data_IF_518357738780
#
_entry.id   IF_518357738780
#
_cell.length_a   1.000
_cell.length_b   1.000
_cell.length_c   1.000
_cell.angle_alpha   90.00
_cell.angle_beta   90.00
_cell.angle_gamma   90.00
#
_symmetry.space_group_name_H-M   'P 1'
#
loop_
_entity.id
_entity.type
_entity.pdbx_description
1 polymer ?
#
# COMPACT_ATOMS: atom_id res chain seq x y z
N UNK A 1 37.79 -28.07 -60.82
CA UNK A 1 36.54 -28.33 -61.47
C UNK A 1 35.90 -29.68 -60.29
N UNK A 2 35.07 -29.37 -58.86
CA UNK A 2 35.13 -30.53 -58.01
C UNK A 2 33.48 -31.06 -58.94
N UNK A 3 34.04 -32.04 -59.42
CA UNK A 3 32.47 -32.75 -59.99
C UNK A 3 31.56 -33.04 -58.73
N UNK A 4 30.64 -32.88 -58.42
CA UNK A 4 29.49 -33.33 -56.83
C UNK A 4 29.09 -34.40 -57.86
N UNK A 5 28.67 -35.79 -57.20
CA UNK A 5 28.08 -36.79 -58.10
C UNK A 5 26.48 -36.49 -57.74
N UNK A 6 26.30 -36.04 -56.32
CA UNK A 6 24.63 -35.20 -56.22
C UNK A 6 24.56 -34.01 -55.13
N UNK A 7 23.79 -33.53 -55.10
CA UNK A 7 23.29 -32.41 -54.20
C UNK A 7 23.54 -32.72 -52.48
N UNK A 8 23.83 -33.75 -51.94
CA UNK A 8 24.19 -34.07 -50.51
C UNK A 8 25.85 -34.57 -50.56
N UNK A 9 26.29 -34.70 -51.57
CA UNK A 9 27.28 -34.71 -51.59
C UNK A 9 28.27 -33.16 -51.68
N UNK A 10 27.58 -32.30 -52.50
CA UNK A 10 27.47 -30.48 -52.27
C UNK A 10 27.42 -30.27 -50.69
N UNK A 11 26.36 -30.50 -49.85
CA UNK A 11 25.90 -30.45 -48.72
C UNK A 11 27.09 -30.61 -47.98
N UNK A 12 27.86 -31.89 -47.74
CA UNK A 12 28.65 -32.18 -46.89
C UNK A 12 30.11 -31.80 -47.14
N UNK A 13 30.18 -31.16 -48.41
CA UNK A 13 31.56 -30.56 -48.53
C UNK A 13 31.35 -29.49 -48.30
N UNK A 14 30.45 -28.36 -48.07
CA UNK A 14 29.70 -27.13 -47.70
C UNK A 14 29.86 -27.09 -46.04
N UNK A 15 29.58 -28.19 -45.97
CA UNK A 15 29.77 -28.69 -44.31
C UNK A 15 31.15 -28.94 -44.07
N UNK A 16 32.15 -29.23 -44.31
CA UNK A 16 32.97 -29.67 -44.04
C UNK A 16 34.20 -28.60 -43.92
N UNK A 17 33.67 -27.60 -44.98
CA UNK A 17 34.37 -26.59 -45.70
C UNK A 17 33.98 -24.98 -44.94
N UNK A 18 33.32 -25.22 -43.62
CA UNK A 18 32.60 -24.69 -42.55
C UNK A 18 31.49 -23.67 -43.20
N UNK A 19 30.87 -23.80 -44.38
CA UNK A 19 29.69 -22.79 -45.15
C UNK A 19 28.62 -22.88 -44.93
N UNK A 20 28.36 -23.16 -43.66
CA UNK A 20 26.99 -23.62 -42.85
C UNK A 20 26.14 -23.03 -43.44
N UNK A 21 25.62 -21.39 -43.17
CA UNK A 21 24.89 -20.57 -44.14
C UNK A 21 24.51 -21.27 -45.67
N UNK A 22 25.66 -21.37 -46.37
CA UNK A 22 25.15 -21.84 -47.62
C UNK A 22 25.27 -23.30 -47.94
N UNK A 23 25.48 -24.04 -46.84
CA UNK A 23 24.94 -25.09 -46.34
C UNK A 23 23.16 -25.33 -46.61
N UNK A 24 22.75 -24.84 -45.46
CA UNK A 24 21.38 -24.10 -44.62
C UNK A 24 20.65 -23.96 -46.25
N UNK A 25 21.13 -22.95 -47.12
CA UNK A 25 20.27 -22.51 -48.12
C UNK A 25 20.30 -23.48 -49.31
N UNK A 26 21.21 -24.36 -49.89
CA UNK A 26 20.92 -25.70 -50.75
C UNK A 26 19.52 -26.47 -49.83
N UNK A 27 19.84 -26.91 -48.62
CA UNK A 27 18.84 -27.75 -48.14
C UNK A 27 17.66 -27.11 -48.25
N UNK A 28 17.56 -26.13 -48.00
CA UNK A 28 16.00 -25.01 -47.85
C UNK A 28 15.43 -25.61 -49.70
N UNK A 29 16.60 -25.30 -50.79
CA UNK A 29 16.08 -24.95 -51.43
C UNK A 29 15.57 -26.47 -52.26
N UNK A 30 15.25 -27.56 -51.37
CA UNK A 30 14.42 -28.95 -51.61
C UNK A 30 15.53 -29.33 -52.66
N UNK A 31 17.21 -29.35 -52.45
CA UNK A 31 18.16 -29.93 -52.86
C UNK A 31 18.64 -31.13 -52.36
N UNK A 32 18.27 -31.73 -50.93
CA UNK A 32 18.24 -32.34 -50.46
C UNK A 32 16.79 -33.02 -49.05
N UNK A 33 17.11 -34.66 -48.81
CA UNK A 33 16.38 -34.82 -47.65
C UNK A 33 16.12 -33.88 -46.49
N UNK A 34 14.98 -34.25 -46.18
CA UNK A 34 14.53 -33.53 -44.65
C UNK A 34 15.41 -33.52 -43.40
N UNK A 35 15.67 -35.26 -43.71
CA UNK A 35 17.31 -35.83 -42.20
C UNK A 35 17.83 -34.80 -42.41
N UNK A 36 18.33 -34.59 -43.75
CA UNK A 36 19.88 -33.52 -43.76
C UNK A 36 19.74 -31.94 -42.91
N UNK A 37 18.36 -32.16 -42.94
CA UNK A 37 18.36 -30.24 -42.52
C UNK A 37 18.77 -30.30 -41.20
N UNK A 38 18.33 -31.52 -40.19
CA UNK A 38 18.63 -31.85 -39.33
C UNK A 38 19.74 -31.92 -38.54
N UNK A 39 20.61 -32.14 -39.40
CA UNK A 39 22.58 -32.75 -39.47
C UNK A 39 23.24 -30.97 -39.67
N UNK A 40 22.49 -31.11 -40.56
CA UNK A 40 23.57 -29.46 -41.32
C UNK A 40 22.73 -28.76 -39.96
N UNK A 41 21.49 -28.37 -39.74
CA UNK A 41 21.05 -27.53 -38.81
C UNK A 41 21.93 -27.58 -37.27
N UNK A 42 22.40 -28.77 -37.14
CA UNK A 42 22.97 -29.58 -35.51
C UNK A 42 24.70 -29.30 -35.89
N UNK A 43 25.06 -29.24 -36.94
CA UNK A 43 26.49 -29.06 -37.26
C UNK A 43 26.79 -27.24 -37.16
N UNK A 44 26.08 -26.72 -37.94
CA UNK A 44 25.81 -24.86 -37.55
C UNK A 44 25.86 -24.68 -36.22
N UNK A 45 24.75 -25.18 -35.34
CA UNK A 45 24.81 -24.30 -33.90
C UNK A 45 26.01 -25.39 -33.37
N UNK A 46 26.43 -26.01 -33.29
CA UNK A 46 27.66 -26.15 -33.03
C UNK A 46 28.97 -25.93 -33.27
N UNK A 47 28.98 -25.38 -34.69
CA UNK A 47 29.92 -24.06 -35.14
C UNK A 47 29.68 -22.68 -34.31
N UNK A 48 28.53 -22.77 -34.18
CA UNK A 48 28.29 -21.11 -33.64
C UNK A 48 28.26 -21.30 -32.09
N UNK A 49 28.39 -22.02 -31.49
CA UNK A 49 28.40 -22.38 -30.01
C UNK A 49 30.29 -22.80 -29.58
N UNK A 50 30.95 -23.55 -30.90
CA UNK A 50 32.29 -23.38 -30.70
C UNK A 50 32.84 -21.55 -31.00
N UNK A 51 32.16 -21.17 -31.75
CA UNK A 51 33.25 -19.63 -31.61
C UNK A 51 31.91 -18.68 -30.89
N UNK A 52 31.41 -19.03 -29.84
CA UNK A 52 30.88 -18.53 -28.71
C UNK A 52 29.73 -17.44 -29.06
N UNK A 53 29.48 -17.70 -30.17
CA UNK A 53 28.56 -16.96 -30.74
C UNK A 53 26.67 -17.00 -30.48
N UNK A 54 26.46 -17.22 -28.79
CA UNK A 54 25.46 -17.51 -28.43
C UNK A 54 24.29 -17.37 -28.72
N UNK A 55 23.94 -15.96 -28.97
CA UNK A 55 22.63 -14.91 -28.99
C UNK A 55 22.19 -15.40 -31.23
N UNK A 56 23.79 -15.91 -31.59
CA UNK A 56 23.01 -16.19 -33.23
C UNK A 56 22.23 -17.24 -33.22
N UNK A 57 23.08 -17.89 -32.45
CA UNK A 57 22.65 -19.95 -32.11
C UNK A 57 21.38 -20.11 -31.54
N UNK A 58 21.32 -19.35 -30.90
CA UNK A 58 19.60 -19.35 -30.06
C UNK A 58 18.50 -18.21 -31.06
N UNK A 59 18.81 -17.70 -31.79
CA UNK A 59 17.91 -16.76 -33.10
C UNK A 59 17.47 -17.72 -34.07
N UNK A 60 18.65 -18.78 -34.28
CA UNK A 60 18.09 -19.46 -35.41
C UNK A 60 17.61 -20.77 -34.91
N UNK A 61 17.78 -21.07 -33.71
CA UNK A 61 16.92 -22.22 -33.48
C UNK A 61 15.61 -22.52 -34.24
N UNK A 62 14.79 -21.10 -33.45
CA UNK A 62 13.49 -21.75 -34.26
C UNK A 62 13.66 -22.16 -35.95
N UNK A 63 14.43 -21.25 -36.68
CA UNK A 63 14.58 -21.80 -37.78
C UNK A 63 15.09 -23.15 -38.62
N UNK A 64 16.08 -23.73 -37.83
CA UNK A 64 16.76 -24.86 -37.59
C UNK A 64 15.83 -25.97 -36.48
N UNK A 65 15.60 -26.37 -35.64
CA UNK A 65 14.39 -26.99 -35.30
C UNK A 65 13.28 -27.32 -35.56
N UNK A 66 13.26 -26.47 -35.94
CA UNK A 66 11.46 -26.41 -36.26
C UNK A 66 10.39 -26.96 -35.34
N UNK A 67 9.47 -28.55 -35.88
CA UNK A 67 8.80 -29.14 -35.03
C UNK A 67 9.28 -30.05 -34.26
N UNK A 68 10.89 -30.27 -34.37
CA UNK A 68 11.39 -31.30 -33.77
C UNK A 68 11.47 -31.10 -32.22
N UNK A 69 10.34 -31.82 -31.04
CA UNK A 69 10.88 -31.40 -29.81
C UNK A 69 12.09 -32.59 -29.19
N UNK A 70 12.23 -32.98 -29.74
CA UNK A 70 13.80 -34.04 -29.57
C UNK A 70 15.05 -32.79 -29.77
N UNK A 71 15.02 -32.40 -30.67
CA UNK A 71 16.04 -31.60 -31.09
C UNK A 71 15.40 -30.61 -30.40
N UNK A 72 14.50 -29.51 -30.40
CA UNK A 72 14.62 -28.62 -29.04
C UNK A 72 15.20 -28.87 -28.01
N UNK A 73 14.43 -30.12 -27.01
CA UNK A 73 15.18 -30.56 -25.46
C UNK A 73 16.45 -30.08 -25.56
N UNK A 74 17.36 -31.10 -26.80
CA UNK A 74 18.80 -31.88 -26.47
C UNK A 74 19.29 -30.23 -26.39
N UNK A 75 19.04 -29.33 -26.98
CA UNK A 75 19.51 -28.09 -27.27
C UNK A 75 19.05 -27.32 -26.00
N UNK A 76 18.33 -27.07 -25.44
CA UNK A 76 17.50 -26.46 -23.94
C UNK A 76 18.76 -27.20 -23.16
N UNK A 77 18.72 -28.58 -22.96
CA UNK A 77 20.13 -28.84 -22.34
C UNK A 77 21.52 -28.80 -22.49
N UNK A 78 21.92 -28.50 -23.48
CA UNK A 78 22.90 -28.63 -23.86
C UNK A 78 23.43 -27.03 -23.62
N UNK A 79 22.38 -26.14 -24.03
CA UNK A 79 22.93 -24.27 -23.91
C UNK A 79 22.99 -24.66 -21.93
N UNK A 80 22.08 -25.01 -21.44
CA UNK A 80 22.13 -25.22 -19.92
C UNK A 80 23.79 -25.59 -19.44
N UNK A 81 24.21 -26.33 -19.79
CA UNK A 81 25.19 -27.39 -19.56
C UNK A 81 26.18 -25.87 -20.17
N UNK A 82 26.19 -24.91 -20.81
CA UNK A 82 27.16 -23.73 -21.07
C UNK A 82 26.82 -22.67 -19.99
N UNK A 83 25.96 -22.58 -19.24
CA UNK A 83 24.94 -21.65 -18.76
C UNK A 83 24.55 -20.45 -19.81
N UNK A 84 24.62 -20.97 -20.86
CA UNK A 84 24.24 -19.88 -21.84
C UNK A 84 22.22 -19.62 -22.06
N UNK A 85 21.79 -20.54 -21.44
CA UNK A 85 20.33 -20.73 -21.48
C UNK A 85 19.65 -19.58 -21.77
N UNK A 86 19.60 -18.78 -21.19
CA UNK A 86 18.70 -16.93 -20.90
C UNK A 86 18.89 -16.79 -21.99
N UNK A 87 20.07 -16.39 -23.20
CA UNK A 87 19.53 -16.27 -24.34
C UNK A 87 18.95 -17.00 -25.23
N UNK A 88 18.65 -18.34 -24.94
CA UNK A 88 17.93 -18.93 -25.62
C UNK A 88 16.26 -19.11 -25.42
N UNK A 89 15.93 -18.74 -24.08
CA UNK A 89 14.49 -19.05 -23.39
C UNK A 89 13.20 -18.18 -24.12
N UNK A 90 13.70 -16.66 -25.01
CA UNK A 90 12.93 -16.03 -25.52
C UNK A 90 12.24 -16.70 -26.98
N UNK A 91 12.71 -17.79 -27.15
CA UNK A 91 12.91 -18.77 -28.54
C UNK A 91 12.21 -19.74 -28.74
N UNK A 92 12.15 -20.76 -27.23
CA UNK A 92 11.70 -21.36 -26.80
C UNK A 92 9.90 -21.93 -27.21
N UNK A 93 9.45 -23.32 -27.86
CA UNK A 93 8.23 -22.83 -28.10
C UNK A 93 7.42 -23.36 -27.14
N UNK A 94 5.77 -22.62 -27.12
CA UNK A 94 5.05 -23.34 -25.76
C UNK A 94 3.85 -24.62 -26.49
N UNK A 95 3.90 -24.72 -27.71
CA UNK A 95 2.73 -25.21 -28.52
C UNK A 95 3.35 -26.49 -29.65
N UNK A 96 3.71 -25.17 -30.72
CA UNK A 96 4.11 -26.49 -31.81
C UNK A 96 5.80 -25.91 -31.92
N UNK A 97 6.58 -27.61 -31.74
CA UNK A 97 6.15 -28.12 -30.69
C UNK A 97 6.16 -27.79 -29.36
N UNK A 98 5.56 -28.85 -28.26
CA UNK A 98 4.96 -28.69 -26.77
C UNK A 98 6.18 -29.64 -26.80
N UNK A 99 6.76 -28.86 -25.99
CA UNK A 99 8.10 -29.65 -24.99
C UNK A 99 8.19 -30.66 -23.69
N UNK A 100 8.88 -31.39 -23.11
CA UNK A 100 8.82 -32.05 -22.15
C UNK A 100 8.74 -30.69 -20.71
N UNK A 101 7.69 -31.07 -19.62
CA UNK A 101 7.66 -30.04 -18.69
C UNK A 101 9.44 -29.56 -18.15
N UNK A 102 10.45 -30.56 -18.31
CA UNK A 102 11.44 -30.62 -17.52
C UNK A 102 12.45 -29.67 -18.47
N UNK A 103 12.22 -29.10 -19.71
CA UNK A 103 12.85 -28.18 -20.36
C UNK A 103 12.10 -26.81 -20.17
N UNK A 104 11.04 -26.57 -19.85
CA UNK A 104 10.85 -25.48 -19.71
C UNK A 104 11.05 -25.10 -17.73
N UNK A 105 10.72 -26.00 -17.22
CA UNK A 105 11.46 -26.21 -15.71
C UNK A 105 13.14 -25.61 -15.97
N UNK A 106 13.35 -26.13 -16.10
CA UNK A 106 15.26 -25.91 -16.70
C UNK A 106 15.73 -24.66 -17.09
N UNK A 107 14.62 -24.24 -18.14
CA UNK A 107 14.90 -22.42 -18.63
C UNK A 107 14.70 -21.44 -17.78
N UNK A 108 13.20 -22.13 -17.21
CA UNK A 108 13.01 -21.16 -15.63
C UNK A 108 13.97 -20.75 -14.60
N UNK A 109 14.91 -21.88 -14.43
CA UNK A 109 15.64 -22.05 -13.04
C UNK A 109 16.79 -21.59 -13.83
N UNK A 110 17.25 -21.46 -14.75
CA UNK A 110 17.95 -20.92 -15.33
C UNK A 110 18.19 -19.71 -15.37
N UNK A 111 16.89 -18.48 -15.27
CA UNK A 111 16.81 -17.74 -15.69
C UNK A 111 16.66 -16.71 -13.77
N UNK A 112 16.35 -17.93 -13.01
CA UNK A 112 15.99 -17.55 -11.53
C UNK A 112 17.69 -17.53 -11.13
N UNK A 113 18.77 -17.97 -11.70
CA UNK A 113 20.32 -18.34 -10.72
C UNK A 113 20.78 -16.84 -10.83
N UNK A 114 20.62 -15.62 -11.92
CA UNK A 114 21.60 -14.59 -12.00
C UNK A 114 20.39 -13.39 -11.76
N UNK A 115 21.10 -12.65 -11.03
CA UNK A 115 19.72 -11.07 -10.92
C UNK A 115 19.64 -10.50 -12.61
N UNK A 116 20.85 -10.61 -13.12
CA UNK A 116 20.44 -9.64 -14.47
C UNK A 116 19.09 -10.46 -14.95
N UNK A 117 18.69 -11.96 -14.73
CA UNK A 117 18.05 -12.57 -15.83
C UNK A 117 16.33 -12.22 -14.89
N UNK A 118 16.39 -11.59 -13.97
CA UNK A 118 15.04 -11.78 -12.97
C UNK A 118 14.06 -11.09 -13.42
N UNK A 119 14.38 -10.13 -14.64
CA UNK A 119 13.15 -9.60 -15.64
C UNK A 119 12.61 -10.60 -16.09
N UNK A 120 13.50 -11.15 -17.03
CA UNK A 120 13.42 -11.79 -18.12
C UNK A 120 12.50 -13.05 -17.25
N UNK A 121 12.94 -13.55 -16.39
CA UNK A 121 12.33 -14.79 -15.48
C UNK A 121 10.69 -14.63 -15.38
N UNK A 122 10.52 -13.36 -14.91
CA UNK A 122 9.03 -12.75 -14.36
C UNK A 122 8.22 -12.44 -15.63
N UNK A 123 8.72 -11.72 -17.11
CA UNK A 123 8.15 -11.96 -17.83
C UNK A 123 7.84 -13.35 -18.61
N UNK A 124 8.90 -14.29 -18.85
CA UNK A 124 8.81 -15.88 -19.24
C UNK A 124 7.52 -16.24 -18.13
N UNK A 125 7.20 -16.20 -16.75
CA UNK A 125 6.35 -16.71 -16.02
C UNK A 125 4.74 -16.29 -16.21
N UNK A 126 4.75 -15.38 -16.31
CA UNK A 126 3.63 -14.83 -17.30
C UNK A 126 3.19 -14.81 -18.67
N UNK A 127 4.22 -15.16 -19.36
CA UNK A 127 3.98 -15.20 -20.42
C UNK A 127 3.55 -16.62 -21.20
N UNK A 128 4.39 -17.33 -20.34
CA UNK A 128 3.95 -19.17 -20.84
C UNK A 128 3.01 -19.33 -20.45
N UNK A 129 2.26 -20.32 -21.02
CA UNK A 129 0.79 -21.47 -20.19
C UNK A 129 1.35 -21.99 -19.36
N UNK A 130 0.93 -21.82 -18.12
CA UNK A 130 1.22 -22.45 -16.22
C UNK A 130 1.27 -24.08 -16.70
N UNK A 131 0.35 -24.77 -17.61
CA UNK A 131 0.36 -25.90 -18.07
C UNK A 131 1.02 -26.89 -18.88
N UNK A 132 2.35 -25.75 -18.97
CA UNK A 132 3.26 -26.55 -20.04
C UNK A 132 4.49 -27.05 -19.04
N UNK A 133 4.04 -26.36 -17.75
CA UNK A 133 5.71 -27.47 -16.98
C UNK A 133 4.93 -27.48 -15.38
N UNK A 134 5.88 -28.14 -14.52
CA UNK A 134 5.40 -27.50 -13.15
C UNK A 134 6.31 -26.68 -12.21
N UNK A 135 5.73 -25.59 -11.84
CA UNK A 135 6.25 -24.60 -10.42
C UNK A 135 7.07 -25.18 -9.67
N UNK A 136 6.39 -26.51 -9.23
CA UNK A 136 7.67 -27.11 -7.92
C UNK A 136 8.90 -26.66 -8.09
N UNK A 137 9.62 -27.27 -8.83
CA UNK A 137 10.49 -27.47 -9.07
C UNK A 137 11.38 -26.09 -9.13
N UNK A 138 10.62 -25.40 -9.95
CA UNK A 138 11.18 -23.68 -10.11
C UNK A 138 11.28 -23.08 -8.66
N UNK A 139 10.47 -23.28 -7.89
CA UNK A 139 9.98 -22.66 -6.66
C UNK A 139 10.91 -23.51 -5.79
N UNK A 140 11.43 -24.56 -5.60
CA UNK A 140 12.36 -24.99 -4.86
C UNK A 140 13.60 -24.83 -4.90
N UNK A 141 14.25 -24.13 -6.28
CA UNK A 141 15.57 -23.14 -6.72
C UNK A 141 15.23 -22.12 -6.46
N UNK A 142 14.29 -21.27 -6.17
CA UNK A 142 13.87 -20.05 -5.75
C UNK A 142 13.96 -19.65 -4.17
N UNK A 143 13.37 -20.46 -3.22
CA UNK A 143 12.92 -20.41 -2.06
C UNK A 143 14.03 -20.63 -1.42
N UNK A 144 15.34 -21.02 -1.82
CA UNK A 144 16.70 -20.81 -0.32
C UNK A 144 17.32 -19.60 -0.74
N UNK A 145 16.82 -18.74 -1.71
CA UNK A 145 17.34 -17.17 -1.96
C UNK A 145 16.67 -15.98 -1.30
N UNK A 146 14.99 -16.61 -0.43
CA UNK A 146 14.63 -15.36 0.48
C UNK A 146 15.55 -14.35 0.44
N UNK A 147 16.57 -15.06 1.78
CA UNK A 147 17.48 -14.21 2.71
C UNK A 147 18.47 -13.98 2.45
N UNK A 148 18.85 -14.17 1.17
CA UNK A 148 19.96 -13.97 0.54
C UNK A 148 20.31 -12.42 0.05
N UNK A 149 21.19 -11.75 -0.77
CA UNK A 149 21.74 -10.50 -1.46
C UNK A 149 20.89 -11.07 -3.09
N UNK A 150 20.67 -11.70 -3.90
CA UNK A 150 20.47 -12.48 -4.88
C UNK A 150 19.12 -12.21 -4.93
N UNK A 151 18.12 -11.91 -3.69
CA UNK A 151 16.81 -11.78 -3.57
C UNK A 151 15.78 -10.18 -4.15
N UNK A 152 15.96 -10.20 -5.49
CA UNK A 152 15.69 -9.06 -5.96
C UNK A 152 13.83 -9.15 -5.90
N UNK A 153 13.66 -7.53 -5.71
CA UNK A 153 12.35 -7.26 -5.67
C UNK A 153 11.35 -8.17 -7.28
N UNK A 154 12.24 -8.14 -7.86
CA UNK A 154 11.42 -8.81 -9.36
C UNK A 154 11.45 -10.52 -9.33
N UNK A 155 12.54 -11.03 -8.10
CA UNK A 155 12.35 -12.10 -8.24
C UNK A 155 11.33 -12.98 -7.58
N UNK A 156 11.20 -11.94 -6.07
CA UNK A 156 10.20 -12.30 -5.08
C UNK A 156 8.74 -11.88 -6.18
N UNK A 157 8.68 -11.40 -7.02
CA UNK A 157 7.54 -11.03 -7.66
C UNK A 157 7.08 -12.24 -8.67
N UNK A 158 7.87 -12.47 -9.08
CA UNK A 158 8.19 -14.07 -10.05
C UNK A 158 7.91 -15.30 -9.33
N UNK A 159 8.32 -15.34 -8.06
CA UNK A 159 8.40 -16.39 -7.10
C UNK A 159 7.03 -16.59 -6.49
N UNK A 160 6.23 -15.23 -6.65
CA UNK A 160 4.66 -15.01 -6.21
C UNK A 160 3.84 -15.40 -7.32
N UNK A 161 3.70 -15.29 -8.22
CA UNK A 161 3.49 -15.74 -9.49
C UNK A 161 3.41 -17.08 -9.75
N UNK A 162 5.02 -18.19 -9.43
CA UNK A 162 5.03 -19.26 -9.40
C UNK A 162 3.69 -19.95 -8.12
N UNK A 163 3.69 -19.04 -7.13
CA UNK A 163 2.92 -19.87 -6.10
C UNK A 163 1.63 -19.74 -6.59
N UNK A 164 1.19 -18.50 -7.37
CA UNK A 164 -0.16 -18.45 -7.82
C UNK A 164 -0.78 -19.55 -8.32
N UNK A 165 0.40 -20.18 -9.55
CA UNK A 165 0.75 -21.04 -10.50
C UNK A 165 0.21 -22.50 -9.75
N UNK A 166 0.84 -23.22 -8.53
CA UNK A 166 0.72 -23.78 -7.69
C UNK A 166 -0.21 -23.59 -6.61
N UNK A 167 -1.52 -22.49 -6.90
CA UNK A 167 -1.99 -22.76 -5.86
C UNK A 167 -1.61 -22.68 -4.61
N UNK A 168 -0.85 -21.86 -4.28
CA UNK A 168 -0.44 -21.61 -2.86
C UNK A 168 -0.53 -20.15 -2.46
N UNK A 169 -2.07 -19.63 -2.43
CA UNK A 169 -2.49 -18.19 -2.25
C UNK A 169 -1.57 -17.23 -1.25
N UNK A 170 -2.17 -18.38 -0.25
CA UNK A 170 -1.19 -17.75 1.70
C UNK A 170 0.06 -17.06 1.12
N UNK A 171 1.50 -18.09 0.54
CA UNK A 171 2.87 -17.70 0.37
C UNK A 171 2.71 -16.67 -0.25
N UNK A 172 2.15 -16.58 -2.03
CA UNK A 172 2.03 -15.49 -2.85
C UNK A 172 1.45 -14.31 -1.70
N UNK A 173 0.65 -14.26 -1.17
CA UNK A 173 -0.29 -13.12 -0.46
C UNK A 173 0.81 -12.42 0.46
N UNK A 174 1.50 -13.39 1.04
CA UNK A 174 2.97 -13.08 1.78
C UNK A 174 4.19 -12.06 1.17
N UNK A 175 4.14 -12.85 0.01
CA UNK A 175 5.36 -11.85 -1.14
C UNK A 175 4.50 -10.96 -1.46
N UNK A 176 3.09 -10.73 -2.29
CA UNK A 176 2.69 -9.54 -2.29
C UNK A 176 2.35 -8.47 -1.30
N UNK A 177 2.11 -8.78 -0.11
CA UNK A 177 2.07 -7.62 0.48
C UNK A 177 3.58 -6.93 1.22
N UNK A 178 4.64 -8.06 1.07
CA UNK A 178 6.04 -7.75 0.90
C UNK A 178 6.25 -6.18 -0.16
N UNK A 179 6.22 -6.43 -1.37
CA UNK A 179 5.90 -6.08 -2.57
C UNK A 179 5.65 -4.91 -2.67
N UNK A 180 4.26 -5.02 -1.70
CA UNK A 180 3.48 -3.43 -1.59
C UNK A 180 2.34 -3.64 -2.99
N UNK A 181 2.11 -4.36 -3.59
CA UNK A 181 1.58 -4.44 -4.70
C UNK A 181 0.15 -3.87 -4.45
N UNK A 182 -0.61 -2.95 -5.49
CA UNK A 182 -1.74 -2.24 -5.50
C UNK A 182 -3.35 -3.09 -5.71
N UNK A 183 -3.05 -4.19 -6.11
CA UNK A 183 -4.00 -5.46 -6.78
C UNK A 183 -3.55 -6.03 -5.37
N UNK A 184 -3.35 -5.90 -4.42
CA UNK A 184 -3.50 -7.24 -3.14
C UNK A 184 -4.76 -7.04 -2.37
N UNK A 185 -5.54 -5.98 -2.66
CA UNK A 185 -6.95 -5.87 -2.11
C UNK A 185 -7.77 -7.18 -2.89
N UNK A 186 -7.56 -6.69 -4.31
CA UNK A 186 -8.61 -8.05 -5.58
C UNK A 186 -7.55 -9.19 -5.26
N UNK A 187 -6.65 -9.28 -5.09
CA UNK A 187 -6.20 -10.87 -5.01
C UNK A 187 -6.52 -11.60 -3.61
N UNK A 188 -6.86 -10.27 -2.67
CA UNK A 188 -7.35 -11.34 -1.40
C UNK A 188 -9.27 -11.46 -1.43
N UNK A 189 -9.82 -10.79 -1.66
CA UNK A 189 -11.10 -11.05 -2.26
C UNK A 189 -11.22 -12.28 -3.21
N UNK A 190 -10.37 -12.57 -4.37
CA UNK A 190 -10.75 -13.40 -5.45
C UNK A 190 -9.90 -14.76 -5.30
N UNK A 191 -9.06 -14.94 -4.18
CA UNK A 191 -8.92 -15.67 -3.59
C UNK A 191 -9.12 -16.50 -1.71
N UNK A 192 -10.30 -15.37 -1.32
CA UNK A 192 -10.86 -15.42 -0.54
C UNK A 192 -9.95 -15.90 1.24
N UNK A 193 -8.65 -14.83 0.85
CA UNK A 193 -7.58 -14.67 1.76
C UNK A 193 -7.70 -14.05 3.37
N UNK A 194 -9.24 -13.88 3.31
CA UNK A 194 -9.44 -13.01 4.93
C UNK A 194 -8.99 -13.18 6.24
N UNK A 195 -8.44 -14.75 5.99
CA UNK A 195 -7.98 -14.89 7.52
C UNK A 195 -6.14 -14.94 7.84
N UNK A 196 -5.96 -14.82 6.13
CA UNK A 196 -4.33 -14.89 6.15
C UNK A 196 -3.81 -13.81 6.06
N UNK A 197 -4.64 -11.91 6.51
CA UNK A 197 -4.42 -11.04 6.31
C UNK A 197 -4.08 -10.35 7.80
N UNK A 198 -3.78 -11.44 8.86
CA UNK A 198 -3.45 -10.66 10.32
C UNK A 198 -2.42 -10.07 10.63
N UNK A 199 -1.42 -10.75 10.39
CA UNK A 199 -0.13 -10.58 10.38
C UNK A 199 0.79 -9.67 9.13
N UNK A 200 -0.60 -8.89 8.42
CA UNK A 200 -0.16 -7.98 7.17
C UNK A 200 -0.67 -6.79 7.75
N UNK A 201 -1.42 -6.65 8.47
CA UNK A 201 -2.23 -5.35 8.38
C UNK A 201 -1.32 -4.13 8.34
N UNK A 202 -0.15 -4.42 8.80
CA UNK A 202 0.63 -2.89 8.64
C UNK A 202 0.67 -2.69 6.90
N UNK A 203 1.44 -3.56 6.34
CA UNK A 203 1.65 -3.68 4.95
C UNK A 203 0.27 -3.12 3.87
N UNK A 204 -0.94 -3.95 4.15
CA UNK A 204 -1.99 -3.43 4.02
C UNK A 204 -2.27 -1.98 4.24
N UNK A 205 -2.29 -1.82 5.64
CA UNK A 205 -2.61 -0.31 5.66
C UNK A 205 -1.64 0.82 4.92
N UNK A 206 -0.27 0.56 4.87
CA UNK A 206 0.36 0.89 3.91
C UNK A 206 0.20 1.16 1.97
N UNK A 207 -0.17 0.33 1.59
CA UNK A 207 -1.04 0.58 0.41
C UNK A 207 -1.96 1.08 0.26
N UNK A 208 -2.80 0.71 1.23
CA UNK A 208 -4.36 1.45 0.87
C UNK A 208 -4.74 1.11 2.34
N UNK A 209 -5.11 2.02 2.94
CA UNK A 209 -5.75 2.29 4.51
C UNK A 209 -6.91 2.52 4.37
N UNK A 210 -7.58 2.70 3.84
CA UNK A 210 -9.39 3.20 3.49
C UNK A 210 -9.81 1.38 2.96
N UNK A 211 -9.24 0.75 2.06
CA UNK A 211 -9.75 -0.11 1.73
C UNK A 211 -8.78 -1.11 2.63
N UNK A 212 -7.87 -1.71 3.75
CA UNK A 212 -7.28 -2.42 4.43
C UNK A 212 -8.65 -1.92 5.58
N UNK A 213 -8.62 -0.68 5.92
CA UNK A 213 -9.79 -0.81 7.13
C UNK A 213 -10.80 -1.04 7.08
N UNK A 214 -11.81 -0.90 5.29
CA UNK A 214 -13.14 -1.56 5.44
C UNK A 214 -12.96 -3.03 5.35
N UNK A 215 -11.62 -3.39 4.89
CA UNK A 215 -11.58 -5.08 4.90
C UNK A 215 -11.35 -5.93 5.70
N UNK A 216 -10.78 -5.43 6.96
CA UNK A 216 -10.58 -5.44 8.21
C UNK A 216 -11.83 -5.59 8.83
N UNK A 217 -12.46 -4.20 8.82
CA UNK A 217 -14.20 -4.31 9.51
C UNK A 217 -14.96 -5.16 9.39
N UNK A 218 -14.48 -5.71 7.55
CA UNK A 218 -15.85 -6.70 7.52
C UNK A 218 -15.45 -7.85 7.70
N UNK A 219 -14.04 -8.31 7.88
CA UNK A 219 -13.76 -10.21 7.70
C UNK A 219 -13.10 -9.94 8.90
N UNK A 220 -12.51 -9.54 9.52
CA UNK A 220 -11.70 -9.79 11.01
C UNK A 220 -12.67 -8.93 12.53
N UNK A 221 -12.93 -9.92 13.30
CA UNK A 221 -13.42 -9.10 14.27
C UNK A 221 -12.48 -7.66 14.69
N UNK A 222 -12.74 -6.99 15.86
CA UNK A 222 -12.00 -6.10 16.20
C UNK A 222 -10.37 -6.72 16.62
N UNK A 223 -9.54 -5.32 15.64
CA UNK A 223 -8.33 -5.54 16.15
C UNK A 223 -7.60 -4.84 17.24
N UNK A 224 -6.36 -5.69 18.04
CA UNK A 224 -6.31 -5.46 18.97
C UNK A 224 -5.33 -3.86 18.99
N UNK A 225 -5.11 -3.40 19.65
CA UNK A 225 -3.92 -2.26 19.57
C UNK A 225 -2.40 -3.01 19.27
N UNK A 226 -2.76 -4.71 20.11
CA UNK A 226 -1.26 -4.87 20.12
C UNK A 226 -0.54 -5.27 18.62
N UNK A 227 -1.75 -5.47 17.92
CA UNK A 227 -1.37 -6.18 15.84
C UNK A 227 -1.05 -4.90 15.06
N UNK A 228 -0.90 -3.33 16.02
CA UNK A 228 -0.80 -2.50 14.59
C UNK A 228 0.16 -1.51 16.00
N UNK A 229 1.48 -2.29 15.41
CA UNK A 229 2.70 -1.54 15.94
C UNK A 229 2.89 0.06 15.85
N UNK A 230 2.08 0.45 14.58
CA UNK A 230 2.24 2.23 14.43
C UNK A 230 0.80 2.85 15.19
N UNK A 231 1.19 3.74 15.74
CA UNK A 231 0.12 4.15 16.47
C UNK A 231 -1.21 5.09 15.59
N UNK A 232 -0.54 5.70 14.39
CA UNK A 232 -0.86 6.38 13.32
C UNK A 232 -2.07 5.59 12.61
N UNK A 233 -1.29 4.43 12.58
CA UNK A 233 -2.69 3.16 11.47
C UNK A 233 -3.40 3.08 12.47
N UNK A 234 -3.27 2.38 13.92
CA UNK A 234 -4.39 2.58 14.53
C UNK A 234 -5.49 3.58 14.82
N UNK A 235 -5.17 4.90 15.00
CA UNK A 235 -5.97 5.91 14.77
C UNK A 235 -6.68 5.82 13.43
N UNK A 236 -6.21 5.59 12.44
CA UNK A 236 -7.12 5.71 10.89
C UNK A 236 -8.07 4.37 11.17
N UNK A 237 -7.85 3.33 11.71
CA UNK A 237 -8.80 1.91 12.13
C UNK A 237 -9.70 2.30 13.43
N UNK A 238 -9.13 2.74 14.29
CA UNK A 238 -10.36 3.49 15.31
C UNK A 238 -10.85 3.99 14.68
N UNK A 239 -10.76 5.25 13.98
CA UNK A 239 -11.70 5.97 13.64
C UNK A 239 -12.66 6.37 12.61
N UNK A 240 -12.50 4.97 11.49
CA UNK A 240 -13.24 4.18 10.50
C UNK A 240 -14.07 3.41 10.92
N UNK A 241 -13.65 2.34 12.18
CA UNK A 241 -14.57 1.76 13.25
C UNK A 241 -15.94 2.25 14.00
N UNK A 242 -15.21 3.92 14.43
CA UNK A 242 -15.71 4.68 15.08
C UNK A 242 -17.24 5.13 13.58
N UNK A 243 -16.84 5.49 12.74
CA UNK A 243 -17.73 5.58 11.82
C UNK A 243 -18.94 4.75 11.12
N UNK A 244 -18.38 3.56 10.99
CA UNK A 244 -19.44 2.44 11.16
C UNK A 244 -20.07 2.01 12.15
N UNK A 245 -19.57 2.23 13.24
CA UNK A 245 -20.11 1.73 14.85
C UNK A 245 -19.35 2.21 16.09
N UNK A 246 -20.16 3.32 16.51
CA UNK A 246 -19.90 4.47 17.49
C UNK A 246 -19.65 3.24 18.36
N UNK A 247 -20.04 2.06 18.29
CA UNK A 247 -19.84 1.27 20.03
C UNK A 247 -18.91 0.07 19.54
N UNK A 248 -18.39 -0.05 18.49
CA UNK A 248 -17.64 -1.38 18.55
C UNK A 248 -16.03 -1.02 18.86
N UNK A 249 -15.52 0.16 19.16
CA UNK A 249 -14.08 0.32 19.65
C UNK A 249 -14.51 1.27 21.27
N UNK A 250 -15.67 0.49 21.90
CA UNK A 250 -15.96 1.51 22.82
C UNK A 250 -14.80 1.24 24.33
N UNK A 251 -14.09 -0.10 23.93
CA UNK A 251 -12.68 -0.26 24.84
C UNK A 251 -11.59 0.36 24.53
N UNK A 252 -12.03 1.21 23.45
CA UNK A 252 -10.31 1.86 23.16
C UNK A 252 -10.52 3.12 22.93
N UNK A 253 -12.05 3.38 23.31
CA UNK A 253 -12.25 5.05 23.39
C UNK A 253 -11.12 6.03 24.11
N UNK A 254 -10.87 6.03 24.87
CA UNK A 254 -9.69 6.43 25.76
C UNK A 254 -8.30 6.18 25.09
N UNK A 255 -7.90 5.32 24.44
CA UNK A 255 -7.15 5.30 23.59
C UNK A 255 -7.12 6.41 22.19
N UNK A 256 -8.62 6.30 21.80
CA UNK A 256 -8.75 6.81 20.72
C UNK A 256 -8.59 8.59 20.74
N UNK A 257 -8.97 9.23 22.25
CA UNK A 257 -8.76 10.54 22.57
C UNK A 257 -7.30 11.03 22.59
N UNK A 258 -6.52 10.26 23.66
CA UNK A 258 -5.18 10.20 22.57
C UNK A 258 -4.57 10.50 21.17
N UNK A 259 -5.50 9.33 20.55
CA UNK A 259 -4.93 9.11 19.59
C UNK A 259 -5.44 10.53 18.36
N UNK A 260 -6.45 10.96 18.57
CA UNK A 260 -6.56 11.97 17.71
C UNK A 260 -6.02 13.55 18.27
N UNK A 261 -5.89 13.00 19.75
CA UNK A 261 -5.08 14.40 19.88
C UNK A 261 -3.97 14.81 19.48
N UNK A 262 -3.10 13.55 18.87
CA UNK A 262 -1.63 13.61 18.29
C UNK A 262 -1.29 13.57 16.83
N UNK A 263 -2.76 12.78 16.19
CA UNK A 263 -2.81 12.97 14.51
C UNK A 263 -3.91 13.99 14.09
N UNK A 264 -5.01 14.26 14.58
CA UNK A 264 -6.00 14.96 14.16
C UNK A 264 -7.15 15.47 15.00
N UNK A 265 -6.42 16.61 15.26
CA UNK A 265 -7.34 17.02 16.65
C UNK A 265 -8.52 17.65 16.43
N UNK A 266 -8.83 18.38 15.08
CA UNK A 266 -10.23 18.97 14.98
C UNK A 266 -11.35 17.60 14.70
N UNK A 267 -10.53 16.33 14.71
CA UNK A 267 -11.80 15.24 14.82
C UNK A 267 -11.90 15.16 16.77
N UNK A 268 -10.99 15.88 17.43
CA UNK A 268 -11.24 15.32 19.04
C UNK A 268 -12.60 15.84 19.33
N UNK A 269 -13.06 16.81 19.21
CA UNK A 269 -14.02 17.66 19.50
C UNK A 269 -15.63 17.07 19.24
N UNK A 270 -15.70 16.84 17.75
CA UNK A 270 -17.05 15.83 17.32
C UNK A 270 -16.75 14.37 17.80
N UNK A 271 -15.79 13.69 18.40
CA UNK A 271 -15.36 12.11 18.60
C UNK A 271 -16.11 12.61 20.43
N UNK A 272 -15.65 13.53 20.96
CA UNK A 272 -16.04 13.82 22.40
C UNK A 272 -17.66 14.03 22.77
N UNK A 273 -18.23 14.74 21.77
CA UNK A 273 -19.88 15.14 21.44
C UNK A 273 -20.68 14.01 21.58
N UNK A 274 -19.96 12.47 20.11
CA UNK A 274 -20.62 11.52 20.22
C UNK A 274 -20.35 10.06 21.06
N UNK A 275 -18.83 10.23 21.83
CA UNK A 275 -18.76 9.09 22.42
C UNK A 275 -19.23 9.15 23.88
N UNK A 276 -19.68 8.22 24.69
CA UNK A 276 -19.55 8.31 25.95
C UNK A 276 -18.91 7.28 26.94
N UNK A 277 -17.59 6.54 26.46
CA UNK A 277 -17.41 5.86 26.79
C UNK A 277 -15.68 5.69 27.35
N UNK A 278 -15.17 7.31 27.18
CA UNK A 278 -13.53 7.90 27.68
C UNK A 278 -13.78 8.21 28.59
N UNK A 279 -13.27 8.37 29.71
CA UNK A 279 -12.18 8.56 31.09
C UNK A 279 -12.62 10.50 31.06
N UNK A 280 -12.99 11.40 31.28
CA UNK A 280 -13.35 12.77 31.54
C UNK A 280 -12.03 13.02 32.11
N UNK A 281 -11.47 12.62 33.06
CA UNK A 281 -10.57 13.27 33.65
C UNK A 281 -8.67 12.90 32.91
N UNK A 282 -9.11 11.69 32.00
CA UNK A 282 -8.21 11.41 31.62
C UNK A 282 -7.60 12.58 30.42
N UNK A 283 -8.79 12.20 29.69
CA UNK A 283 -9.26 13.22 28.38
C UNK A 283 -8.85 14.34 28.64
N UNK A 284 -9.46 14.87 30.19
CA UNK A 284 -9.41 16.59 30.34
C UNK A 284 -7.29 16.24 30.43
N UNK A 285 -6.59 15.56 31.17
CA UNK A 285 -5.09 15.97 31.13
C UNK A 285 -4.57 16.04 29.62
N UNK A 286 -5.07 15.10 29.08
CA UNK A 286 -4.55 15.32 27.43
C UNK A 286 -4.38 16.80 26.71
N UNK A 287 -5.83 17.37 27.03
CA UNK A 287 -6.28 18.35 26.57
C UNK A 287 -5.46 19.54 27.11
N UNK A 288 -5.15 19.36 28.14
CA UNK A 288 -4.32 20.49 29.09
C UNK A 288 -3.15 20.38 28.52
N UNK A 289 -2.01 19.13 28.38
CA UNK A 289 -0.81 18.61 28.00
C UNK A 289 -0.59 19.41 26.78
N UNK A 290 -1.54 19.38 26.14
CA UNK A 290 -1.86 19.68 24.53
C UNK A 290 -2.19 21.30 24.30
N UNK A 291 -2.84 21.78 24.84
CA UNK A 291 -3.65 23.34 25.29
C UNK A 291 -4.38 23.21 23.93
N UNK A 292 -5.20 22.07 23.96
CA UNK A 292 -6.58 22.13 23.46
C UNK A 292 -7.64 22.82 24.20
N UNK A 293 -8.18 24.16 23.80
CA UNK A 293 -8.58 25.13 24.76
C UNK A 293 -10.26 24.53 24.89
N UNK A 294 -10.65 24.49 23.38
CA UNK A 294 -12.24 24.20 23.22
C UNK A 294 -12.66 22.79 23.75
N UNK A 295 -11.67 21.89 24.07
CA UNK A 295 -11.40 20.52 24.34
C UNK A 295 -11.75 20.73 25.70
N UNK A 296 -10.90 21.33 26.24
CA UNK A 296 -10.63 21.75 27.52
C UNK A 296 -12.28 22.25 28.59
N UNK A 297 -12.35 22.84 27.71
CA UNK A 297 -13.63 23.98 27.71
C UNK A 297 -14.94 22.37 27.76
N UNK A 298 -15.40 21.99 26.90
CA UNK A 298 -16.42 21.07 26.19
C UNK A 298 -16.21 19.63 27.91
N UNK A 299 -14.98 19.55 27.90
CA UNK A 299 -14.97 18.54 29.08
C UNK A 299 -15.03 18.76 30.64
N UNK A 300 -14.42 19.92 30.90
CA UNK A 300 -15.23 20.80 32.25
C UNK A 300 -16.49 20.96 32.33
N UNK A 301 -17.12 20.89 30.92
CA UNK A 301 -18.60 21.13 31.00
C UNK A 301 -19.20 20.02 31.30
N UNK A 302 -18.43 18.85 31.05
CA UNK A 302 -19.25 17.33 30.72
C UNK A 302 -19.10 17.23 32.80
N UNK A 303 -18.27 17.51 32.98
CA UNK A 303 -17.49 17.01 34.57
C UNK A 303 -18.22 18.34 35.83
N UNK A 304 -19.18 18.88 35.06
CA UNK A 304 -19.61 20.19 36.02
C UNK A 304 -18.77 21.01 36.79
N UNK A 305 -17.60 21.09 35.84
CA UNK A 305 -16.72 22.02 36.28
C UNK A 305 -16.89 23.78 35.90
N UNK A 306 -18.13 23.99 35.47
CA UNK A 306 -18.02 25.25 34.75
C UNK A 306 -17.47 26.19 34.86
N UNK A 307 -17.21 26.80 36.65
CA UNK A 307 -16.20 28.16 36.84
C UNK A 307 -15.03 27.80 36.11
N UNK A 308 -14.21 26.80 36.28
CA UNK A 308 -13.20 26.59 35.54
C UNK A 308 -13.14 26.89 34.18
N UNK A 309 -14.22 26.06 33.38
CA UNK A 309 -14.26 26.24 32.10
C UNK A 309 -14.28 27.82 31.26
N UNK A 310 -15.70 28.38 32.02
CA UNK A 310 -15.58 30.02 31.79
C UNK A 310 -14.29 30.32 32.00
N UNK A 311 -13.55 30.18 33.13
CA UNK A 311 -12.41 31.25 33.26
C UNK A 311 -11.15 30.62 32.05
N UNK A 312 -10.87 29.88 31.14
CA UNK A 312 -10.64 29.08 30.17
C UNK A 312 -11.05 30.11 29.00
N UNK A 313 -12.39 30.17 28.84
CA UNK A 313 -12.66 30.58 27.78
C UNK A 313 -12.41 32.19 27.52
N UNK A 314 -12.64 32.65 28.78
CA UNK A 314 -12.59 34.39 29.27
C UNK A 314 -10.74 34.29 29.23
N UNK A 315 -10.09 34.11 29.85
CA UNK A 315 -8.37 34.21 30.04
C UNK A 315 -7.96 33.72 28.79
N UNK A 316 -8.05 32.38 28.48
CA UNK A 316 -6.92 31.83 27.14
C UNK A 316 -7.70 32.13 25.43
N UNK A 317 -9.05 31.68 25.38
CA UNK A 317 -9.61 31.63 24.47
C UNK A 317 -10.10 33.52 24.27
N UNK A 318 -10.39 34.21 24.80
CA UNK A 318 -10.49 35.28 24.37
C UNK A 318 -11.86 35.61 23.99
N UNK A 319 -12.61 34.58 23.80
CA UNK A 319 -13.73 34.82 23.10
C UNK A 319 -15.28 35.02 23.76
N UNK A 320 -15.55 36.09 23.47
CA UNK A 320 -16.64 36.13 24.53
C UNK A 320 -18.33 35.96 24.00
N UNK A 321 -18.29 35.53 22.55
CA UNK A 321 -19.54 35.28 22.02
C UNK A 321 -19.75 33.87 22.33
N UNK A 322 -18.39 32.65 22.97
CA UNK A 322 -18.48 31.32 23.44
C UNK A 322 -18.37 31.62 24.60
N UNK A 323 -18.32 32.63 25.62
CA UNK A 323 -18.48 32.53 26.94
C UNK A 323 -19.96 32.78 27.41
N UNK A 324 -20.60 33.26 26.48
CA UNK A 324 -22.31 33.94 26.52
C UNK A 324 -22.68 32.56 26.23
N UNK A 325 -22.32 31.97 25.28
CA UNK A 325 -23.37 30.96 24.74
C UNK A 325 -22.90 29.43 25.79
N UNK A 326 -22.15 29.55 26.17
CA UNK A 326 -21.74 28.46 27.06
C UNK A 326 -22.23 28.86 28.43
N UNK A 327 -22.54 29.63 29.35
CA UNK A 327 -23.10 30.05 30.39
C UNK A 327 -24.75 30.42 29.84
N UNK A 328 -25.61 30.33 28.96
CA UNK A 328 -26.59 30.92 28.23
C UNK A 328 -27.22 28.97 28.10
N UNK A 329 -26.27 28.35 28.03
CA UNK A 329 -26.64 26.52 27.76
C UNK A 329 -26.60 26.12 29.20
N UNK A 330 -25.75 26.79 30.24
CA UNK A 330 -25.73 26.33 31.26
C UNK A 330 -26.97 26.69 32.43
N UNK A 331 -27.83 27.41 32.08
CA UNK A 331 -28.65 28.26 32.46
C UNK A 331 -28.94 28.10 34.53
N UNK A 332 -27.19 28.79 34.49
CA UNK A 332 -27.31 28.92 35.96
C UNK A 332 -26.19 30.62 36.22
N UNK A 333 -27.62 31.20 37.34
CA UNK A 333 -26.93 32.59 37.48
C UNK A 333 -26.25 32.73 38.23
N UNK A 334 -25.24 31.93 38.95
CA UNK A 334 -23.74 31.76 39.63
C UNK A 334 -23.02 32.46 38.67
N UNK A 335 -23.07 31.64 37.13
CA UNK A 335 -22.18 31.69 36.07
C UNK A 335 -22.38 32.34 35.29
N UNK A 336 -23.23 33.35 35.62
CA UNK A 336 -23.52 34.71 34.54
C UNK A 336 -22.50 35.61 35.75
N UNK A 337 -22.99 35.85 36.63
CA UNK A 337 -22.28 36.66 37.98
C UNK A 337 -20.60 36.23 37.38
N UNK A 338 -20.05 35.03 37.71
CA UNK A 338 -18.79 35.03 37.33
C UNK A 338 -18.50 35.90 35.90
N UNK A 339 -18.87 35.61 35.40
CA UNK A 339 -18.79 36.01 33.58
C UNK A 339 -18.46 37.74 33.77
N UNK A 340 -19.15 38.14 34.33
CA UNK A 340 -19.03 39.60 34.23
C UNK A 340 -18.26 40.22 35.27
N UNK A 341 -18.11 39.80 36.19
CA UNK A 341 -16.60 39.30 37.37
C UNK A 341 -15.29 39.62 36.39
N UNK A 342 -15.38 38.60 36.00
CA UNK A 342 -13.94 38.40 34.79
C UNK A 342 -14.10 38.77 33.85
N UNK A 343 -14.94 39.58 32.90
CA UNK A 343 -15.11 40.39 31.82
C UNK A 343 -14.73 42.31 32.55
N UNK A 344 -14.60 42.04 33.80
CA UNK A 344 -14.90 43.85 34.29
C UNK A 344 -12.96 43.85 34.62
N UNK A 345 -12.11 42.42 34.48
CA UNK A 345 -10.43 42.83 34.25
C UNK A 345 -10.56 42.67 32.71
N UNK A 346 -11.05 42.56 31.41
CA UNK A 346 -10.62 42.73 30.49
C UNK A 346 -11.57 43.74 29.54
N UNK A 347 -11.33 45.13 29.79
CA UNK A 347 -12.30 46.63 28.70
C UNK A 347 -12.80 46.08 27.50
N UNK A 348 -11.87 45.34 26.80
CA UNK A 348 -11.84 44.87 25.40
C UNK A 348 -13.91 44.05 25.77
N UNK A 349 -13.41 42.85 26.50
CA UNK A 349 -15.08 42.22 26.05
C UNK A 349 -15.99 43.04 26.85
N UNK A 350 -16.18 43.74 27.88
CA UNK A 350 -17.31 44.38 28.42
C UNK A 350 -17.78 45.36 27.48
N UNK A 351 -17.26 45.81 26.19
CA UNK A 351 -18.52 46.43 25.05
C UNK A 351 -19.04 45.17 24.27
N UNK A 352 -18.26 44.15 24.05
CA UNK A 352 -19.23 42.93 22.95
C UNK A 352 -20.10 42.28 23.87
N UNK A 353 -20.02 41.98 25.19
CA UNK A 353 -20.89 41.62 26.32
C UNK A 353 -22.16 42.76 26.06
N UNK A 354 -21.96 44.13 26.34
CA UNK A 354 -23.04 44.89 26.30
C UNK A 354 -23.81 44.70 24.82
N UNK A 355 -23.00 44.40 23.97
CA UNK A 355 -24.19 44.34 22.33
C UNK A 355 -24.46 42.66 22.32
N UNK A 356 -23.90 41.63 22.99
CA UNK A 356 -24.80 41.03 22.82
C UNK A 356 -25.41 40.15 24.06
N UNK A 357 -25.78 40.76 24.99
CA UNK A 357 -26.74 40.02 26.32
C UNK A 357 -28.16 40.78 25.80
N UNK A 358 -28.34 41.51 24.67
CA UNK A 358 -29.78 41.57 24.63
C UNK A 358 -30.73 40.64 24.39
N UNK A 359 -31.82 39.90 25.26
CA UNK A 359 -32.44 39.26 25.88
C UNK A 359 -32.09 38.31 26.57
N UNK A 360 -30.87 38.41 27.29
CA UNK A 360 -30.81 37.03 28.14
C UNK A 360 -30.07 37.65 29.71
N UNK A 361 -29.78 38.85 29.80
CA UNK A 361 -29.74 40.05 31.12
C UNK A 361 -30.25 41.39 30.94
N UNK A 362 -30.23 42.01 31.83
CA UNK A 362 -30.41 42.93 32.03
C UNK A 362 -29.67 43.85 31.68
N UNK A 363 -29.42 44.90 30.62
CA UNK A 363 -28.38 45.86 30.54
C UNK A 363 -28.04 46.89 31.53
N UNK A 364 -29.40 47.21 32.50
CA UNK A 364 -29.03 47.57 33.37
C UNK A 364 -28.30 47.31 34.60
N UNK A 365 -28.42 45.78 34.96
CA UNK A 365 -27.32 45.02 36.17
C UNK A 365 -26.21 44.90 35.69
N UNK A 366 -25.43 44.88 34.59
CA UNK A 366 -24.52 45.23 33.69
C UNK A 366 -24.11 46.46 34.11
N UNK A 367 -24.17 47.64 34.02
CA UNK A 367 -23.62 49.11 33.92
C UNK A 367 -23.75 49.06 35.40
N UNK A 368 -24.80 49.14 36.30
CA UNK A 368 -24.74 48.74 38.06
C UNK A 368 -23.86 47.88 38.09
N UNK A 369 -22.66 47.24 37.80
CA UNK A 369 -21.63 46.70 38.59
C UNK A 369 -20.40 46.99 37.88
N UNK A 370 -20.10 47.69 36.82
CA UNK A 370 -19.57 48.29 36.20
C UNK A 370 -18.33 49.38 37.32
N UNK A 371 -17.02 49.06 37.22
CA UNK A 371 -16.40 49.85 38.20
C UNK A 371 -16.21 51.38 37.97
N UNK A 372 -16.71 52.24 38.49
CA UNK A 372 -16.43 53.91 38.26
C UNK A 372 -14.98 54.17 37.73
N UNK A 373 -15.05 54.58 36.61
CA UNK A 373 -13.89 54.80 35.97
C UNK A 373 -13.18 53.96 34.67
N UNK A 374 -13.98 52.43 34.64
CA UNK A 374 -13.46 51.50 33.50
C UNK A 374 -13.71 52.25 31.70
N UNK A 375 -12.54 52.87 31.12
CA UNK A 375 -12.51 53.04 29.91
C UNK A 375 -13.11 51.76 29.25
N UNK A 376 -14.40 51.96 28.61
CA UNK A 376 -14.91 50.75 27.42
C UNK A 376 -14.37 51.34 26.70
N UNK A 377 -13.76 50.60 25.37
CA UNK A 377 -13.92 50.84 24.13
C UNK A 377 -14.68 50.12 23.29
N UNK A 378 -15.14 51.25 22.10
CA UNK A 378 -16.36 50.88 21.46
C UNK A 378 -17.81 51.48 21.95
N UNK A 379 -17.60 51.68 23.39
CA UNK A 379 -19.12 52.04 23.97
C UNK A 379 -19.55 53.39 23.24
N UNK A 380 -19.29 54.26 22.65
CA UNK A 380 -19.81 55.41 21.59
C UNK A 380 -20.91 55.15 20.64
N UNK A 381 -21.12 53.92 20.19
CA UNK A 381 -22.24 53.31 19.91
C UNK A 381 -23.35 53.19 20.47
N UNK A 382 -23.29 52.90 22.04
CA UNK A 382 -24.09 52.67 22.40
C UNK A 382 -25.03 53.50 23.48
N UNK A 383 -24.28 55.08 23.68
CA UNK A 383 -24.75 56.27 23.88
C UNK A 383 -25.88 56.96 23.28
N UNK A 384 -26.03 56.11 22.14
CA UNK A 384 -27.52 56.16 21.26
C UNK A 384 -28.88 55.67 22.12
N UNK A 385 -28.96 54.80 22.96
CA UNK A 385 -29.92 54.05 23.23
C UNK A 385 -30.32 54.69 24.65
N UNK A 386 -29.70 55.25 25.76
CA UNK A 386 -29.88 55.64 27.08
C UNK A 386 -29.84 57.18 27.21
N UNK A 387 -30.74 58.06 27.35
CA UNK A 387 -30.78 58.98 27.73
C UNK A 387 -30.28 59.21 29.35
N UNK A 388 -29.27 59.91 29.92
CA UNK A 388 -28.50 60.11 30.42
C UNK A 388 -29.58 60.75 31.42
N UNK A 389 -29.72 60.53 32.36
CA UNK A 389 -30.50 61.90 33.64
C UNK A 389 -29.80 63.67 33.44
#
# INVERSE_FOLDING_TARGET
>A
MFIFRDAEDHIAWLLQHGWHEKALAAVEAGQGRTELLDEVGSRYLDHLILERKYAEAAMLCPKLLRGSASSWERWIFHFAQLRQLPVLVPYIPTENPRLRDTAYEVALVALATNPSFHKDLLATVKSWPPVIYSALPVISAIEPQLNTSSMTETLKEALAELYVINEQYEKSLALYADLMKPDIFDFIDKHNLHDAISDKVVQLMLVDCRRAVSLLIQHRGLITPSECDSRYFLHLYLHSLFEVNPHAGKDFHDMQVELYAEYDPKMLLPFLRSSQHYTLEKAYDICVKRDLLREQVFILGRMGNSKQALAIIINKLEDIEEAIEFVSMQHDDELWEELIKQCFNKPEMVGVLLEHTVGNLDPLYIVNMVPNGLRIPSLNLLCNFFPLP
#
